data_IF_204551875161
#
_entry.id   IF_204551875161
#
_cell.length_a   1.000
_cell.length_b   1.000
_cell.length_c   1.000
_cell.angle_alpha   90.00
_cell.angle_beta   90.00
_cell.angle_gamma   90.00
#
_symmetry.space_group_name_H-M   'P 1'
#
loop_
_entity.id
_entity.type
_entity.pdbx_description
1 polymer ?
#
# COMPACT_ATOMS: atom_id res chain seq x y z
N UNK A 1 -18.51 -27.45 -32.43
CA UNK A 1 -17.17 -26.19 -32.74
C UNK A 1 -17.89 -24.84 -31.96
N UNK A 2 -18.53 -24.17 -32.53
CA UNK A 2 -19.14 -22.85 -32.38
C UNK A 2 -19.68 -22.90 -30.80
N UNK A 3 -20.30 -24.17 -30.15
CA UNK A 3 -20.69 -23.71 -28.85
C UNK A 3 -19.63 -23.83 -27.96
N UNK A 4 -18.54 -24.42 -27.92
CA UNK A 4 -17.32 -24.64 -26.99
C UNK A 4 -16.76 -23.78 -27.00
N UNK A 5 -16.42 -22.60 -27.92
CA UNK A 5 -15.95 -21.03 -28.56
C UNK A 5 -17.12 -20.69 -27.98
N UNK A 6 -18.11 -20.29 -27.67
CA UNK A 6 -19.22 -19.22 -26.84
C UNK A 6 -18.87 -19.75 -25.37
N UNK A 7 -18.73 -20.88 -24.84
CA UNK A 7 -18.58 -21.09 -23.53
C UNK A 7 -17.19 -20.53 -22.99
N UNK A 8 -16.00 -20.95 -23.92
CA UNK A 8 -14.82 -19.87 -23.29
C UNK A 8 -14.51 -18.79 -23.42
N UNK A 9 -15.69 -18.22 -24.39
CA UNK A 9 -15.70 -16.88 -24.15
C UNK A 9 -16.79 -16.20 -23.25
N UNK A 10 -17.45 -16.92 -22.47
CA UNK A 10 -18.48 -16.37 -21.33
C UNK A 10 -17.49 -17.00 -20.12
N UNK A 11 -16.46 -17.72 -19.95
CA UNK A 11 -15.64 -18.47 -18.84
C UNK A 11 -14.52 -17.03 -18.62
N UNK A 12 -14.50 -16.55 -19.76
CA UNK A 12 -13.40 -15.07 -20.04
C UNK A 12 -13.66 -14.14 -19.51
N UNK A 13 -14.91 -13.96 -20.01
CA UNK A 13 -15.71 -12.65 -19.78
C UNK A 13 -16.01 -12.65 -17.93
N UNK A 14 -15.92 -13.73 -17.27
CA UNK A 14 -16.34 -13.49 -15.45
C UNK A 14 -15.25 -14.21 -14.80
N UNK A 15 -13.97 -13.08 -15.63
CA UNK A 15 -13.04 -13.06 -14.49
C UNK A 15 -12.88 -11.65 -13.72
N UNK A 16 -13.79 -11.87 -12.46
CA UNK A 16 -13.86 -10.72 -11.75
C UNK A 16 -12.55 -10.68 -11.05
N UNK A 17 -11.75 -9.56 -11.27
CA UNK A 17 -11.03 -9.20 -10.60
C UNK A 17 -10.92 -8.69 -9.18
N UNK A 18 -10.83 -10.14 -8.49
CA UNK A 18 -10.72 -10.05 -6.74
C UNK A 18 -9.69 -9.02 -6.40
N UNK A 19 -9.79 -7.87 -6.02
CA UNK A 19 -8.71 -7.22 -5.54
C UNK A 19 -8.63 -7.46 -3.96
N UNK A 20 -7.50 -8.27 -3.71
CA UNK A 20 -7.11 -8.42 -2.58
C UNK A 20 -6.46 -7.57 -1.98
N UNK A 21 -6.77 -7.04 -0.34
CA UNK A 21 -6.26 -6.43 0.39
C UNK A 21 -4.78 -6.93 0.55
N UNK A 22 -3.39 -6.20 -0.04
CA UNK A 22 -2.64 -7.15 0.21
C UNK A 22 -1.37 -5.84 0.94
N UNK A 23 -0.03 -6.68 2.01
CA UNK A 23 0.90 -6.03 2.37
C UNK A 23 1.90 -5.48 0.80
N UNK A 24 2.31 -4.26 0.75
CA UNK A 24 2.94 -4.08 -0.54
C UNK A 24 4.48 -3.84 0.39
N UNK A 25 5.49 -4.37 -0.20
CA UNK A 25 6.99 -3.57 -0.10
C UNK A 25 7.39 -2.82 -1.26
N UNK A 26 8.07 -2.01 -1.15
CA UNK A 26 9.26 -1.06 -2.04
C UNK A 26 10.36 -0.82 -1.68
N UNK A 27 11.42 -1.41 -2.66
CA UNK A 27 12.89 -1.59 -2.03
C UNK A 27 13.21 -2.75 -1.14
N UNK A 28 14.63 -2.84 -0.43
CA UNK A 28 15.08 -3.34 0.42
C UNK A 28 15.60 -3.15 1.68
N UNK A 29 16.04 -3.15 2.72
CA UNK A 29 17.00 -3.01 3.48
C UNK A 29 18.23 -3.33 3.23
N UNK A 30 19.27 -2.28 3.44
CA UNK A 30 20.76 -2.44 3.43
C UNK A 30 21.25 -2.21 4.32
N UNK A 31 22.53 -2.45 4.59
CA UNK A 31 23.05 -2.54 5.88
C UNK A 31 23.46 -1.02 6.01
N UNK A 32 23.32 -0.64 7.52
CA UNK A 32 23.28 0.83 7.91
C UNK A 32 21.69 1.28 8.04
N UNK A 33 20.87 0.94 7.27
CA UNK A 33 19.21 1.17 7.24
C UNK A 33 18.60 1.37 8.81
N UNK A 34 18.37 2.25 9.27
CA UNK A 34 17.58 2.76 10.67
C UNK A 34 16.25 3.21 9.85
N UNK A 35 15.20 2.55 10.94
CA UNK A 35 13.51 2.91 10.82
C UNK A 35 13.38 4.61 10.69
N UNK A 36 13.33 5.25 9.86
CA UNK A 36 13.23 6.78 9.74
C UNK A 36 11.63 7.20 9.99
N UNK A 37 10.70 6.59 9.95
CA UNK A 37 9.58 6.83 10.34
C UNK A 37 8.83 5.69 10.46
N UNK A 38 7.67 5.61 11.32
CA UNK A 38 6.80 4.60 11.80
C UNK A 38 5.69 5.09 12.22
N UNK A 39 4.56 4.43 11.79
CA UNK A 39 2.86 4.74 11.74
C UNK A 39 1.87 3.57 11.60
N UNK A 40 1.01 3.77 12.58
CA UNK A 40 -0.23 3.00 12.39
C UNK A 40 -1.51 3.72 12.00
N UNK A 41 -2.07 3.58 10.71
CA UNK A 41 -3.12 4.00 10.10
C UNK A 41 -4.39 3.36 10.00
N UNK A 42 -5.34 3.70 10.45
CA UNK A 42 -6.28 2.44 10.95
C UNK A 42 -7.56 3.56 10.30
N UNK A 43 -8.23 2.79 9.88
CA UNK A 43 -10.09 3.56 9.11
C UNK A 43 -10.84 2.44 9.37
N UNK A 44 -11.84 2.37 10.45
CA UNK A 44 -12.91 1.63 10.76
C UNK A 44 -14.20 2.65 11.17
N UNK A 45 -14.24 4.12 10.21
CA UNK A 45 -15.43 4.54 10.25
C UNK A 45 -16.34 3.54 9.26
N UNK A 46 -17.72 4.41 9.06
CA UNK A 46 -18.74 3.63 8.50
C UNK A 46 -18.92 3.14 7.10
N UNK A 47 -19.89 1.91 6.82
CA UNK A 47 -19.33 1.31 5.30
C UNK A 47 -19.47 2.66 4.39
N UNK A 48 -18.26 2.83 3.86
CA UNK A 48 -18.68 3.66 2.40
C UNK A 48 -18.18 3.05 1.50
N UNK A 49 -18.89 3.12 -0.13
CA UNK A 49 -17.58 2.58 -1.21
C UNK A 49 -16.30 2.56 -1.51
N UNK A 50 -15.48 3.56 -0.75
CA UNK A 50 -13.90 3.69 -0.67
C UNK A 50 -13.23 4.77 0.37
N UNK A 51 -12.96 3.75 1.47
CA UNK A 51 -12.14 4.33 2.26
C UNK A 51 -10.68 4.76 2.10
N UNK A 52 -10.20 6.02 2.22
CA UNK A 52 -8.81 6.26 1.43
C UNK A 52 -8.12 7.18 2.91
N UNK A 53 -7.00 6.68 2.87
CA UNK A 53 -5.78 7.95 3.87
C UNK A 53 -4.12 8.13 3.44
N UNK A 54 -4.28 9.21 3.37
CA UNK A 54 -3.01 9.72 3.29
C UNK A 54 -1.84 9.75 4.42
N UNK A 55 -0.36 9.11 4.32
CA UNK A 55 0.32 8.74 5.23
C UNK A 55 1.77 9.56 4.40
N UNK A 56 2.08 10.46 5.06
CA UNK A 56 3.13 11.33 4.23
C UNK A 56 4.36 11.26 4.82
N UNK A 57 5.79 10.62 4.87
CA UNK A 57 7.14 11.09 5.42
C UNK A 57 7.78 11.83 5.04
N UNK A 58 8.01 13.21 5.95
CA UNK A 58 9.15 13.96 5.42
C UNK A 58 10.17 13.87 6.04
N UNK A 59 11.08 14.44 5.85
CA UNK A 59 12.70 14.61 6.59
C UNK A 59 12.22 15.27 7.94
N UNK A 60 12.77 15.35 8.60
CA UNK A 60 12.86 16.60 9.91
C UNK A 60 13.62 17.96 8.82
N UNK A 61 12.74 18.90 9.53
CA UNK A 61 13.01 20.64 8.65
C UNK A 61 13.81 20.86 8.99
N UNK A 62 15.04 21.51 8.70
CA UNK A 62 16.34 21.94 8.41
C UNK A 62 17.10 21.11 8.40
N UNK A 63 16.92 19.70 8.33
CA UNK A 63 18.38 18.61 7.60
C UNK A 63 18.97 19.12 6.58
N UNK A 64 20.32 18.59 6.84
CA UNK A 64 21.27 19.48 5.34
C UNK A 64 21.19 18.40 4.43
N UNK A 65 21.33 16.76 5.11
CA UNK A 65 21.47 16.28 4.70
C UNK A 65 20.85 14.92 4.64
N UNK A 66 19.29 14.76 4.17
CA UNK A 66 18.17 14.21 4.79
C UNK A 66 18.28 12.63 4.35
N UNK A 67 18.10 11.82 5.10
CA UNK A 67 18.40 10.43 4.79
C UNK A 67 17.78 10.02 3.23
N UNK A 68 18.42 8.97 2.73
CA UNK A 68 17.54 8.44 1.35
C UNK A 68 16.78 7.24 1.82
N UNK A 69 15.61 7.55 1.31
CA UNK A 69 14.61 6.04 1.98
C UNK A 69 15.39 4.81 0.67
N UNK A 70 15.23 3.59 1.77
CA UNK A 70 15.74 2.72 1.06
C UNK A 70 14.98 1.69 1.08
N UNK A 71 13.94 1.24 1.87
CA UNK A 71 12.80 0.67 1.99
C UNK A 71 11.54 0.94 2.56
N UNK A 72 10.59 0.50 2.01
CA UNK A 72 8.84 0.87 2.63
C UNK A 72 8.17 -0.28 2.72
N UNK A 73 7.79 -0.32 3.79
CA UNK A 73 7.11 -1.32 4.25
C UNK A 73 5.59 -1.23 4.91
N UNK A 74 4.25 -1.33 3.65
CA UNK A 74 3.26 -0.99 4.04
C UNK A 74 2.46 -2.33 3.92
N UNK A 75 2.36 -2.48 5.58
CA UNK A 75 1.56 -4.15 5.91
C UNK A 75 0.34 -4.18 6.49
N UNK A 76 -0.77 -4.72 5.82
CA UNK A 76 -2.10 -4.86 5.63
C UNK A 76 -2.25 -5.66 7.36
N UNK A 77 -2.59 -5.40 8.10
CA UNK A 77 -3.36 -6.06 9.64
C UNK A 77 -4.53 -6.64 9.04
N UNK A 78 -5.46 -6.00 8.68
CA UNK A 78 -6.93 -6.77 8.09
C UNK A 78 -6.69 -8.00 7.75
N UNK A 79 -7.28 -9.05 7.86
CA UNK A 79 -6.95 -10.81 7.97
C UNK A 79 -8.25 -11.39 7.09
N UNK A 80 -7.34 -12.12 6.44
CA UNK A 80 -8.13 -12.52 4.85
C UNK A 80 -8.27 -11.99 3.73
N UNK A 81 -7.61 -10.65 3.58
CA UNK A 81 -6.90 -10.14 2.32
C UNK A 81 -8.10 -9.26 2.44
N UNK A 82 -9.01 -9.16 3.66
CA UNK A 82 -10.23 -7.72 3.59
C UNK A 82 -9.65 -6.30 3.89
N UNK A 83 -8.30 -6.24 3.98
CA UNK A 83 -8.55 -4.58 3.99
C UNK A 83 -8.23 -3.69 3.37
N UNK A 84 -6.97 -2.99 2.65
CA UNK A 84 -6.52 -2.57 1.55
C UNK A 84 -5.62 -2.62 0.77
N UNK A 85 -5.54 -1.49 0.16
CA UNK A 85 -4.28 -1.48 -0.61
C UNK A 85 -3.45 -0.67 -0.47
N UNK A 86 -2.25 -0.54 -0.37
CA UNK A 86 -1.07 0.88 -0.43
C UNK A 86 -0.44 0.95 -1.78
N UNK A 87 -0.45 2.01 -2.07
CA UNK A 87 0.04 2.96 -3.22
C UNK A 87 1.00 4.18 -3.46
N UNK A 88 2.35 4.27 -3.76
CA UNK A 88 3.12 5.53 -3.59
C UNK A 88 2.54 6.80 -4.25
N UNK A 89 2.38 8.15 -4.19
CA UNK A 89 1.68 8.92 -4.86
C UNK A 89 2.58 9.72 -5.65
N UNK A 90 4.12 9.96 -4.52
CA UNK A 90 5.08 10.85 -4.31
C UNK A 90 6.01 10.39 -3.90
N UNK A 91 7.29 10.57 -4.12
CA UNK A 91 8.30 10.33 -3.19
C UNK A 91 9.25 8.92 -3.63
N UNK A 92 9.54 8.14 -2.75
CA UNK A 92 9.53 6.66 -2.31
C UNK A 92 11.17 6.17 -2.27
N UNK A 93 11.66 4.99 -2.75
CA UNK A 93 12.61 4.63 -2.18
C UNK A 93 13.89 5.39 -3.43
N UNK A 94 14.95 5.60 -2.64
CA UNK A 94 15.70 6.61 -3.53
C UNK A 94 15.67 7.96 -3.22
N UNK A 95 14.49 8.81 -2.64
CA UNK A 95 14.32 10.04 -2.19
C UNK A 95 14.01 10.01 -0.81
N UNK A 96 14.33 11.17 -0.42
CA UNK A 96 14.04 11.76 0.68
C UNK A 96 12.66 12.09 1.72
N UNK A 97 11.70 11.94 1.09
CA UNK A 97 10.38 11.80 1.12
C UNK A 97 9.52 10.39 0.40
N UNK A 98 8.22 10.18 1.36
CA UNK A 98 7.68 9.59 0.53
C UNK A 98 5.86 9.95 0.88
N UNK A 99 5.36 9.97 -0.15
CA UNK A 99 3.77 9.88 0.24
C UNK A 99 3.00 8.70 -0.09
N UNK A 100 2.07 8.13 0.60
CA UNK A 100 1.39 6.66 0.24
C UNK A 100 -0.05 7.13 0.03
N UNK A 101 -0.56 6.33 -0.69
CA UNK A 101 -2.16 6.34 -0.89
C UNK A 101 -2.85 5.04 -0.69
N UNK A 102 -3.50 4.76 1.23
CA UNK A 102 -3.69 3.89 1.36
C UNK A 102 -5.78 3.42 1.61
N UNK A 103 -5.91 2.49 0.54
CA UNK A 103 -7.09 2.71 0.07
C UNK A 103 -7.76 1.48 0.69
N UNK A 104 -9.10 1.30 1.26
CA UNK A 104 -10.20 0.25 1.74
C UNK A 104 -10.31 -0.54 0.36
N UNK A 105 -10.94 -2.03 0.32
CA UNK A 105 -11.57 -2.48 -0.57
C UNK A 105 -13.34 -1.99 -0.09
N UNK A 106 -14.16 -1.78 -1.18
CA UNK A 106 -15.25 -1.16 -0.75
C UNK A 106 -15.97 -1.73 -0.03
N UNK A 107 -16.44 -0.82 1.20
CA UNK A 107 -17.51 -1.11 2.29
C UNK A 107 -16.59 -2.05 3.42
N UNK A 108 -15.55 -2.16 3.34
CA UNK A 108 -14.21 -2.79 4.36
C UNK A 108 -13.83 -1.64 4.93
N UNK A 109 -12.85 -1.99 5.86
CA UNK A 109 -11.96 -1.09 7.20
C UNK A 109 -10.59 -1.63 6.23
N UNK A 110 -9.76 -0.80 6.75
CA UNK A 110 -7.75 -0.80 6.59
C UNK A 110 -7.69 -0.78 8.03
N UNK A 111 -5.97 -1.51 8.18
CA UNK A 111 -5.51 -1.38 9.30
C UNK A 111 -4.18 -1.22 8.81
N UNK A 112 -2.99 -0.39 8.30
CA UNK A 112 -2.05 -0.50 7.77
C UNK A 112 -0.56 -0.11 9.00
N UNK A 113 0.51 -1.04 9.17
CA UNK A 113 1.49 -0.48 9.49
C UNK A 113 2.23 -0.20 8.51
N UNK A 114 2.79 1.46 8.77
CA UNK A 114 3.93 1.49 7.60
C UNK A 114 5.71 1.87 8.71
N UNK A 115 6.36 1.34 7.66
CA UNK A 115 7.73 1.65 8.14
C UNK A 115 7.98 2.02 7.00
N UNK A 116 9.27 2.97 7.36
CA UNK A 116 9.83 3.89 6.44
C UNK A 116 11.55 3.50 7.02
N UNK A 117 12.61 3.03 6.33
CA UNK A 117 13.80 2.62 6.37
C UNK A 117 14.71 3.76 5.45
N UNK A 118 15.74 4.13 5.86
CA UNK A 118 16.77 4.61 4.93
C UNK A 118 18.20 5.13 6.27
N UNK A 119 19.34 5.60 5.05
CA UNK A 119 20.37 6.21 5.80
C UNK A 119 20.65 7.69 5.19
#
# INVERSE_FOLDING_TARGET
MKTIACCLVIFLSVSVVLIYGESRQWGRRVSGDRLLDYAVVLNNSLPVPEKSSIYRYLPAVGSFRPPNITAIYARDNVPAGKGGYAGIVSGGVNQSNVTLKLTSKPYQRFNFTIEVYGK
#
